data_IF_787688881594
#
_entry.id   IF_787688881594
#
_cell.length_a   1.000
_cell.length_b   1.000
_cell.length_c   1.000
_cell.angle_alpha   90.00
_cell.angle_beta   90.00
_cell.angle_gamma   90.00
#
_symmetry.space_group_name_H-M   'P 1'
#
loop_
_entity.id
_entity.type
_entity.pdbx_description
1 polymer ?
#
# COMPACT_ATOMS: atom_id res chain seq x y z
N UNK A 1 9.73 13.30 -40.39
CA UNK A 1 9.12 14.08 -39.25
C UNK A 1 8.90 12.47 -38.18
N UNK A 2 9.60 12.44 -36.90
CA UNK A 2 8.68 11.77 -36.42
C UNK A 2 7.79 11.93 -35.10
N UNK A 3 6.39 11.44 -35.39
CA UNK A 3 5.61 12.25 -34.96
C UNK A 3 5.58 11.67 -33.21
N UNK A 4 6.28 12.26 -32.42
CA UNK A 4 6.50 11.99 -31.09
C UNK A 4 5.18 12.16 -30.46
N UNK A 5 3.90 10.73 -30.32
CA UNK A 5 2.79 10.40 -29.92
C UNK A 5 3.07 11.26 -28.41
N UNK A 6 2.39 12.20 -28.23
CA UNK A 6 2.42 12.87 -26.52
C UNK A 6 1.34 12.50 -25.93
N UNK A 7 0.88 10.78 -25.43
CA UNK A 7 0.12 10.21 -24.31
C UNK A 7 -0.07 11.24 -23.52
N UNK A 8 -1.29 11.42 -23.31
CA UNK A 8 -1.71 12.01 -22.05
C UNK A 8 -1.88 11.37 -21.05
N UNK A 9 -1.51 11.99 -19.61
CA UNK A 9 -1.43 10.98 -18.63
C UNK A 9 -2.84 10.19 -18.06
N UNK A 10 -4.03 10.83 -18.35
CA UNK A 10 -5.20 9.66 -18.42
C UNK A 10 -5.31 8.59 -18.79
N UNK A 11 -4.55 8.98 -20.36
CA UNK A 11 -4.77 7.61 -21.28
C UNK A 11 -3.43 6.16 -20.45
N UNK A 12 -2.67 6.85 -20.08
CA UNK A 12 -1.36 6.18 -19.36
C UNK A 12 -2.15 5.13 -18.40
N UNK A 13 -3.39 5.67 -17.64
CA UNK A 13 -3.98 4.90 -16.46
C UNK A 13 -4.90 4.38 -16.97
N UNK A 14 -5.71 4.34 -18.18
CA UNK A 14 -6.29 3.19 -18.95
C UNK A 14 -5.88 2.03 -19.50
N UNK A 15 -4.69 2.08 -19.87
CA UNK A 15 -4.04 0.61 -20.34
C UNK A 15 -4.13 -0.31 -19.12
N UNK A 16 -5.02 -1.61 -20.05
CA UNK A 16 -5.57 -2.48 -19.17
C UNK A 16 -3.95 -3.89 -18.60
N UNK A 17 -3.76 -3.15 -17.16
CA UNK A 17 -2.43 -4.17 -16.87
C UNK A 17 -2.44 -5.31 -16.92
N UNK A 18 -1.55 -5.87 -17.80
CA UNK A 18 -1.48 -7.04 -18.12
C UNK A 18 -1.03 -8.21 -16.90
N UNK A 19 -1.62 -8.95 -16.48
CA UNK A 19 -1.09 -9.86 -15.70
C UNK A 19 0.04 -10.68 -15.90
N UNK A 20 1.05 -10.56 -15.27
CA UNK A 20 2.12 -11.19 -15.21
C UNK A 20 2.31 -12.50 -15.38
N UNK A 21 3.11 -13.24 -16.37
CA UNK A 21 3.26 -14.82 -15.98
C UNK A 21 4.08 -15.13 -15.01
N UNK A 22 3.97 -15.53 -13.96
CA UNK A 22 4.51 -15.71 -12.90
C UNK A 22 5.52 -16.78 -12.34
N UNK A 23 5.21 -17.85 -13.89
CA UNK A 23 6.06 -19.02 -13.68
C UNK A 23 7.26 -18.57 -14.73
N UNK A 24 7.10 -17.66 -15.58
CA UNK A 24 8.45 -17.29 -16.41
C UNK A 24 9.19 -16.15 -16.04
N UNK A 25 8.58 -15.30 -15.27
CA UNK A 25 9.13 -14.29 -14.61
C UNK A 25 9.36 -14.14 -13.26
N UNK A 26 10.93 -13.92 -13.15
CA UNK A 26 11.58 -13.82 -11.86
C UNK A 26 10.86 -12.62 -10.92
N UNK A 27 10.72 -13.16 -9.40
CA UNK A 27 9.76 -12.56 -8.47
C UNK A 27 10.93 -11.26 -8.03
N UNK A 28 10.27 -9.81 -7.71
CA UNK A 28 11.26 -8.73 -7.25
C UNK A 28 11.16 -9.17 -5.63
N UNK A 29 12.29 -8.74 -4.97
CA UNK A 29 12.16 -8.50 -3.77
C UNK A 29 11.49 -6.83 -3.25
N UNK A 30 10.48 -7.48 -2.76
CA UNK A 30 9.59 -6.16 -1.77
C UNK A 30 10.38 -5.88 -0.42
N UNK A 31 10.92 -4.94 0.11
CA UNK A 31 10.91 -4.69 1.50
C UNK A 31 10.06 -3.85 2.05
N UNK A 32 9.00 -4.33 2.86
CA UNK A 32 7.90 -3.86 3.37
C UNK A 32 8.48 -3.84 5.03
N UNK A 33 7.59 -2.52 5.42
CA UNK A 33 8.17 -1.66 6.60
C UNK A 33 6.45 -1.80 7.06
N UNK A 34 6.30 -2.03 8.88
CA UNK A 34 5.14 -2.08 9.17
C UNK A 34 5.43 -1.40 10.89
N UNK A 35 3.84 -0.12 10.71
CA UNK A 35 3.58 0.16 12.31
C UNK A 35 2.03 -0.15 12.99
N UNK A 36 2.44 -0.33 14.00
CA UNK A 36 1.08 -0.57 14.63
C UNK A 36 1.00 0.84 15.52
N UNK A 37 1.10 2.05 15.22
CA UNK A 37 0.92 3.04 15.16
C UNK A 37 -0.41 3.43 14.41
N UNK A 38 -0.89 3.37 13.66
CA UNK A 38 -1.94 3.73 12.54
C UNK A 38 -1.59 5.33 11.97
N UNK A 39 -0.44 5.32 11.64
CA UNK A 39 0.51 6.15 10.66
C UNK A 39 1.70 5.71 10.65
N UNK A 40 1.79 5.91 9.05
CA UNK A 40 2.97 5.81 7.96
C UNK A 40 4.49 6.21 9.07
N UNK A 41 5.20 5.61 8.60
CA UNK A 41 6.99 6.10 8.95
C UNK A 41 7.05 7.05 7.91
N UNK A 42 7.77 8.23 8.85
CA UNK A 42 8.02 9.55 8.15
C UNK A 42 9.26 9.51 7.56
N UNK A 43 9.30 10.00 6.45
CA UNK A 43 10.51 9.98 5.10
C UNK A 43 11.82 10.26 5.88
N UNK A 44 12.03 10.81 6.76
CA UNK A 44 13.39 11.38 7.85
C UNK A 44 13.47 9.96 8.70
N UNK A 45 13.19 9.30 8.58
CA UNK A 45 13.49 8.07 9.41
C UNK A 45 14.12 6.65 8.12
N UNK A 46 13.59 6.78 6.86
CA UNK A 46 14.65 6.36 6.06
C UNK A 46 15.74 7.00 5.42
N UNK A 47 16.00 8.07 5.86
CA UNK A 47 16.96 8.81 5.26
C UNK A 47 18.65 8.23 6.00
N UNK A 48 19.44 8.81 5.46
CA UNK A 48 21.14 8.14 6.02
C UNK A 48 21.41 7.01 6.45
N UNK A 49 20.55 6.60 5.18
CA UNK A 49 21.12 4.62 5.41
C UNK A 49 20.28 3.71 6.12
N UNK A 50 19.82 4.65 7.49
CA UNK A 50 19.14 4.24 8.03
C UNK A 50 17.64 3.31 7.65
N UNK A 51 17.31 2.69 8.28
CA UNK A 51 15.62 1.85 7.95
C UNK A 51 14.87 1.45 9.02
N UNK A 52 13.80 1.44 9.40
CA UNK A 52 12.77 0.72 10.73
C UNK A 52 13.37 -0.43 10.80
N UNK A 53 13.41 -1.00 12.30
CA UNK A 53 13.40 -2.19 12.59
C UNK A 53 12.80 -3.38 12.39
N UNK A 54 11.37 -2.84 11.98
CA UNK A 54 10.17 -3.84 11.30
C UNK A 54 10.11 -4.00 9.83
N UNK A 55 11.45 -4.19 9.21
CA UNK A 55 11.21 -5.12 7.99
C UNK A 55 10.54 -6.32 7.97
N UNK A 56 9.61 -6.42 7.27
CA UNK A 56 9.41 -7.61 6.09
C UNK A 56 9.97 -7.97 4.75
N UNK A 57 10.79 -8.94 4.28
CA UNK A 57 10.23 -9.18 3.07
C UNK A 57 9.78 -10.28 2.05
N UNK A 58 9.19 -9.74 1.26
CA UNK A 58 8.24 -10.38 0.34
C UNK A 58 8.65 -10.72 -1.17
N UNK A 59 8.81 -11.92 -1.64
CA UNK A 59 9.29 -11.99 -2.88
C UNK A 59 7.86 -12.06 -3.44
N UNK A 60 7.56 -11.12 -4.60
CA UNK A 60 6.40 -10.99 -5.67
C UNK A 60 6.47 -10.34 -6.63
N UNK A 61 5.52 -10.12 -7.12
CA UNK A 61 5.21 -9.33 -8.79
C UNK A 61 4.98 -8.30 -8.93
N UNK A 62 5.05 -7.29 -9.36
CA UNK A 62 4.33 -5.70 -9.99
C UNK A 62 2.82 -6.15 -9.90
N UNK A 63 2.23 -6.94 -10.23
CA UNK A 63 0.76 -7.23 -10.31
C UNK A 63 0.32 -7.86 -8.80
N UNK A 64 1.10 -7.53 -7.86
CA UNK A 64 0.76 -8.03 -6.28
C UNK A 64 -0.47 -7.14 -6.09
N UNK A 65 -1.82 -7.32 -5.47
CA UNK A 65 -2.90 -6.40 -5.13
C UNK A 65 -2.50 -6.11 -3.47
N UNK A 66 -3.14 -5.23 -2.89
CA UNK A 66 -3.15 -4.62 -1.38
C UNK A 66 -3.82 -5.65 -0.54
N UNK A 67 -4.44 -6.61 -1.53
CA UNK A 67 -5.12 -7.77 -0.52
C UNK A 67 -4.28 -9.03 -0.67
N UNK A 68 -3.53 -9.31 -1.80
CA UNK A 68 -2.21 -10.40 -1.48
C UNK A 68 -1.11 -9.89 -0.03
N UNK A 69 -0.58 -8.43 -0.27
CA UNK A 69 0.34 -8.12 0.49
C UNK A 69 -0.42 -7.88 1.58
N UNK A 70 -1.60 -7.71 2.33
CA UNK A 70 -2.20 -7.92 3.48
C UNK A 70 -2.68 -8.97 3.96
N UNK A 71 -2.94 -9.69 3.15
CA UNK A 71 -2.51 -11.66 3.64
C UNK A 71 -1.36 -12.41 3.71
N UNK A 72 -0.01 -11.92 3.48
CA UNK A 72 1.25 -11.99 3.54
C UNK A 72 1.62 -11.76 4.85
N UNK A 73 0.88 -10.57 5.16
CA UNK A 73 1.67 -9.43 6.39
C UNK A 73 0.46 -10.10 7.38
N UNK A 74 -0.72 -10.52 7.33
CA UNK A 74 -1.25 -11.66 8.43
C UNK A 74 -0.69 -13.18 9.00
N UNK A 75 0.56 -13.47 7.92
CA UNK A 75 0.68 -14.68 8.45
C UNK A 75 2.10 -14.60 9.39
N UNK A 76 2.42 -13.61 9.43
CA UNK A 76 3.73 -12.91 10.42
C UNK A 76 2.89 -11.82 11.41
N UNK A 77 2.00 -11.28 11.45
CA UNK A 77 1.43 -10.57 12.25
C UNK A 77 -0.04 -11.24 12.78
N UNK A 78 -0.32 -12.04 13.54
CA UNK A 78 -1.23 -12.43 13.92
C UNK A 78 -2.17 -11.63 14.65
N UNK A 79 -1.91 -10.47 15.23
CA UNK A 79 -3.09 -9.69 16.05
C UNK A 79 -3.30 -8.66 14.83
N UNK A 80 -3.00 -8.72 13.15
CA UNK A 80 -3.52 -8.21 12.06
C UNK A 80 -4.61 -8.86 11.86
N UNK A 81 -4.94 -10.28 12.36
CA UNK A 81 -5.86 -10.70 11.70
C UNK A 81 -7.19 -10.56 12.17
N UNK A 82 -7.39 -9.88 13.46
CA UNK A 82 -8.55 -8.96 14.12
C UNK A 82 -9.56 -8.31 13.07
N UNK A 83 -10.79 -8.87 13.09
CA UNK A 83 -12.02 -7.93 11.94
C UNK A 83 -11.97 -6.74 12.14
N UNK A 84 -11.87 -5.98 11.51
CA UNK A 84 -11.73 -4.69 11.75
C UNK A 84 -10.60 -3.94 11.70
N UNK A 85 -9.78 -4.74 11.96
CA UNK A 85 -8.23 -4.26 11.47
C UNK A 85 -7.69 -3.44 10.03
N UNK A 86 -7.53 -1.85 10.05
CA UNK A 86 -7.08 -1.16 8.63
C UNK A 86 -5.55 -1.69 8.68
N UNK A 87 -5.75 -1.38 7.09
CA UNK A 87 -3.81 -1.44 6.90
C UNK A 87 -3.91 -0.32 6.00
N UNK A 88 -3.70 0.64 6.52
CA UNK A 88 -2.77 1.81 4.89
C UNK A 88 -1.63 1.47 4.30
N UNK A 89 -1.68 1.27 3.13
CA UNK A 89 -0.35 1.11 2.20
C UNK A 89 0.14 2.79 1.76
N UNK A 90 1.59 2.62 1.96
CA UNK A 90 1.87 3.73 1.20
C UNK A 90 3.26 3.36 0.37
N UNK A 91 3.99 4.37 -0.65
CA UNK A 91 5.10 4.12 -0.97
C UNK A 91 5.99 5.03 -0.65
N UNK A 92 7.25 4.59 -0.24
CA UNK A 92 8.00 5.34 0.15
C UNK A 92 9.46 5.22 -0.71
N UNK A 93 9.65 6.09 -1.38
CA UNK A 93 10.59 6.10 -2.61
C UNK A 93 11.59 7.11 -2.39
N UNK A 94 13.20 7.49 -2.93
CA UNK A 94 13.84 8.63 -2.79
C UNK A 94 13.33 9.65 -3.84
N UNK A 95 13.38 11.10 -2.89
CA UNK A 95 13.34 12.03 -3.55
C UNK A 95 14.70 12.58 -4.47
N UNK A 96 14.70 12.47 -6.03
CA UNK A 96 15.75 13.25 -6.44
C UNK A 96 16.55 14.39 -6.44
N UNK A 97 15.28 15.53 -5.86
CA UNK A 97 15.65 16.88 -5.59
C UNK A 97 16.31 17.02 -4.24
N UNK A 98 15.72 16.10 -2.81
CA UNK A 98 15.89 16.31 -1.77
C UNK A 98 16.78 15.26 -1.37
N UNK A 99 17.56 15.67 -0.35
CA UNK A 99 18.76 14.43 0.41
C UNK A 99 17.64 13.31 1.43
N UNK A 100 16.24 12.84 0.80
CA UNK A 100 15.50 12.44 1.88
C UNK A 100 14.57 11.39 1.03
N UNK A 101 13.33 10.97 1.43
CA UNK A 101 12.31 10.12 1.37
C UNK A 101 10.78 10.66 1.43
N UNK A 102 10.20 10.62 0.09
CA UNK A 102 8.96 10.93 0.11
C UNK A 102 7.99 9.82 0.41
N UNK A 103 7.16 9.74 1.17
CA UNK A 103 5.71 8.60 1.72
C UNK A 103 4.82 9.11 0.67
N UNK A 104 4.07 8.39 -0.04
CA UNK A 104 2.63 8.37 -0.81
C UNK A 104 1.97 7.22 -0.45
N UNK A 105 0.78 7.99 -0.09
CA UNK A 105 -0.27 7.12 0.26
C UNK A 105 -0.88 6.71 -1.10
N UNK A 106 -1.69 5.52 -0.93
CA UNK A 106 -1.89 4.53 -2.35
C UNK A 106 -2.76 3.64 -2.01
N UNK A 107 -3.58 3.49 -0.65
CA UNK A 107 -4.98 2.65 -0.79
C UNK A 107 -4.76 2.31 0.91
N UNK A 108 -5.85 1.93 1.20
CA UNK A 108 -6.05 1.13 2.56
C UNK A 108 -6.88 -0.53 2.33
N UNK A 109 -6.84 -0.90 2.99
CA UNK A 109 -7.45 -2.82 2.94
C UNK A 109 -7.94 -2.27 4.58
N UNK A 110 -9.13 -3.38 4.78
CA UNK A 110 -9.58 -3.70 6.04
C UNK A 110 -9.77 -5.37 6.46
N UNK A 111 -9.09 -5.90 7.38
CA UNK A 111 -10.02 -6.90 7.53
C UNK A 111 -11.15 -7.34 7.92
N UNK A 112 -11.30 -8.96 7.30
CA UNK A 112 -12.72 -8.97 6.86
C UNK A 112 -13.88 -7.98 6.34
N UNK A 113 -13.27 -7.20 5.57
CA UNK A 113 -14.48 -6.61 4.97
C UNK A 113 -13.33 -6.54 3.63
N UNK A 114 -14.32 -6.12 2.39
CA UNK A 114 -13.95 -6.29 1.08
C UNK A 114 -13.92 -4.73 0.55
N UNK A 115 -12.66 -4.37 0.45
CA UNK A 115 -12.57 -2.91 -0.68
C UNK A 115 -12.06 -2.59 -1.26
N UNK A 116 -12.41 -1.27 -2.52
CA UNK A 116 -12.60 -1.31 -3.72
C UNK A 116 -10.79 -1.22 -3.62
N UNK A 117 -9.56 -0.49 -2.70
CA UNK A 117 -8.49 -0.69 -3.04
C UNK A 117 -8.00 -2.43 -3.15
N UNK A 118 -8.75 -2.94 -2.70
CA UNK A 118 -8.26 -5.01 -2.74
C UNK A 118 -8.07 -4.94 -3.78
N UNK A 119 -8.47 -4.71 -5.11
CA UNK A 119 -7.32 -4.96 -6.16
C UNK A 119 -6.52 -4.03 -6.53
N UNK A 120 -6.28 -2.80 -5.89
CA UNK A 120 -5.04 -2.18 -6.36
C UNK A 120 -3.36 -2.77 -6.57
N UNK A 121 -3.12 -2.73 -7.71
CA UNK A 121 -2.07 -3.72 -8.06
C UNK A 121 -0.43 -2.82 -7.52
N UNK A 122 0.61 -2.92 -7.38
CA UNK A 122 1.71 -1.86 -6.99
C UNK A 122 2.11 -1.48 -8.34
N UNK A 123 2.09 -2.08 -9.61
CA UNK A 123 2.36 -1.73 -11.30
C UNK A 123 0.92 -0.51 -11.04
N UNK A 124 -0.12 -0.23 -10.71
CA UNK A 124 -1.03 0.84 -10.70
C UNK A 124 -0.59 2.04 -10.09
N UNK A 125 -0.14 1.98 -8.97
CA UNK A 125 0.43 2.97 -7.96
C UNK A 125 1.57 3.79 -8.35
N UNK A 126 2.34 3.07 -9.61
CA UNK A 126 3.40 3.73 -10.11
C UNK A 126 4.62 2.63 -9.27
N UNK A 127 4.54 1.90 -8.56
CA UNK A 127 6.03 1.31 -7.57
C UNK A 127 6.88 0.94 -8.23
N UNK A 128 8.39 1.26 -8.31
CA UNK A 128 9.08 1.21 -8.96
C UNK A 128 10.29 -0.09 -7.96
N UNK A 129 10.94 -0.86 -8.39
CA UNK A 129 11.73 -1.52 -7.90
C UNK A 129 13.16 -0.58 -7.42
N UNK A 130 13.26 -1.20 -6.01
CA UNK A 130 13.99 0.23 -5.21
C UNK A 130 13.20 0.42 -4.33
N UNK A 131 11.61 1.00 -4.48
CA UNK A 131 10.94 1.62 -3.77
C UNK A 131 10.77 0.73 -2.32
N UNK A 132 10.23 1.46 -1.34
CA UNK A 132 10.03 0.38 -0.22
C UNK A 132 8.30 0.48 -0.04
N UNK A 133 7.79 -0.39 0.84
CA UNK A 133 6.43 -0.33 1.09
C UNK A 133 6.36 -0.19 2.29
N UNK A 134 5.37 0.76 2.99
CA UNK A 134 4.96 1.33 4.54
C UNK A 134 3.58 0.66 4.50
N UNK A 135 3.44 -0.06 5.45
CA UNK A 135 2.00 -0.62 6.02
C UNK A 135 2.18 0.14 7.29
N UNK A 136 1.09 0.51 7.48
CA UNK A 136 0.44 1.19 9.26
C UNK A 136 -0.75 0.20 9.64
N UNK A 137 -0.48 -0.31 10.20
CA UNK A 137 -1.46 -1.18 11.01
C UNK A 137 -2.38 -0.37 12.27
N UNK A 138 -3.47 -0.25 11.71
CA UNK A 138 -4.38 0.33 12.92
C UNK A 138 -5.42 -0.82 13.49
N UNK A 139 -5.16 -1.60 14.61
CA UNK A 139 -6.52 -2.51 15.03
C UNK A 139 -7.76 -1.64 15.55
N UNK A 140 -9.09 -2.74 15.53
CA UNK A 140 -10.25 -1.91 15.28
C UNK A 140 -10.86 -1.07 16.52
N UNK A 141 -10.08 -1.22 17.42
CA UNK A 141 -10.50 -0.73 18.93
C UNK A 141 -9.77 0.89 18.85
N UNK A 142 -9.11 1.27 17.69
CA UNK A 142 -8.27 2.54 17.50
C UNK A 142 -8.63 3.09 16.00
N UNK A 143 -9.39 2.38 15.02
CA UNK A 143 -10.31 2.94 14.02
C UNK A 143 -11.16 4.58 14.37
N UNK A 144 -11.17 5.65 13.65
CA UNK A 144 -12.32 6.05 13.93
C UNK A 144 -13.66 5.36 13.39
N UNK A 145 -14.80 5.17 14.49
CA UNK A 145 -16.08 4.97 13.97
C UNK A 145 -16.40 5.23 12.41
N UNK A 146 -16.99 4.39 11.67
CA UNK A 146 -17.94 4.37 11.09
C UNK A 146 -18.94 4.99 11.25
N UNK A 147 -18.71 6.54 10.47
CA UNK A 147 -20.04 7.13 10.89
C UNK A 147 -21.35 6.13 11.16
N UNK A 148 -22.09 5.83 12.01
CA UNK A 148 -23.42 5.62 12.53
C UNK A 148 -24.48 6.67 11.63
N UNK A 149 -25.18 5.89 10.72
CA UNK A 149 -25.84 6.85 10.12
C UNK A 149 -26.76 7.84 10.86
N UNK A 150 -26.86 9.01 10.92
CA UNK A 150 -27.80 10.16 11.52
C UNK A 150 -29.00 10.23 10.95
N UNK A 151 -30.12 9.49 12.00
CA UNK A 151 -31.05 8.73 11.40
C UNK A 151 -32.15 8.39 12.97
N UNK A 152 -32.16 9.03 14.02
CA UNK A 152 -33.05 8.33 14.81
C UNK A 152 -33.86 9.54 14.98
N UNK A 153 -34.65 9.72 14.67
CA UNK A 153 -35.89 10.63 15.45
C UNK A 153 -36.54 9.72 16.47
N UNK A 154 -36.65 10.19 17.23
CA UNK A 154 -37.36 10.33 19.03
C UNK A 154 -38.79 11.18 18.68
N UNK A 155 -39.78 9.51 18.50
CA UNK A 155 -40.74 10.81 19.27
C UNK A 155 -41.01 10.66 20.62
N UNK A 156 -40.99 12.14 21.30
CA UNK A 156 -42.03 12.20 22.25
C UNK A 156 -42.76 13.51 22.37
#
# INVERSE_FOLDING_TARGET
MALESRITQEEIRKIPEKPIDREKTCPLLLRVFTTNGGRHHRGDEFARGQVPSSELQIYTWMDASLKELTSLVKEVYPDARKKGTHFGFAIVYPEPKRNGYRVKDIGNTVSGRKGENDSMTLQSQRFQIGDYLDIAITPPNRAPPLNPRMGMGRPF
#
